data_IF_516903899468
#
_entry.id   IF_516903899468
#
_cell.length_a   1.000
_cell.length_b   1.000
_cell.length_c   1.000
_cell.angle_alpha   90.00
_cell.angle_beta   90.00
_cell.angle_gamma   90.00
#
_symmetry.space_group_name_H-M   'P 1'
#
loop_
_entity.id
_entity.type
_entity.pdbx_description
1 polymer ?
#
# COMPACT_ATOMS: atom_id res chain seq x y z
N UNK A 1 9.02 14.71 9.42
CA UNK A 1 8.37 13.99 8.44
C UNK A 1 8.48 14.80 7.30
N UNK A 2 8.87 13.55 6.34
CA UNK A 2 9.57 13.70 4.95
C UNK A 2 8.33 13.44 3.68
N UNK A 3 7.40 13.90 3.57
CA UNK A 3 6.19 13.98 2.61
C UNK A 3 6.89 13.64 1.05
N UNK A 4 7.02 12.64 0.19
CA UNK A 4 7.06 12.83 -0.80
C UNK A 4 5.96 13.46 -1.24
N UNK A 5 6.31 14.72 -1.80
CA UNK A 5 5.32 16.27 -2.25
C UNK A 5 4.62 15.77 -3.51
N UNK A 6 3.10 15.47 -3.56
CA UNK A 6 2.11 15.23 -4.56
C UNK A 6 2.84 14.52 -6.26
N UNK A 7 2.04 13.75 -6.42
CA UNK A 7 1.82 13.23 -7.54
C UNK A 7 1.05 14.18 -8.55
N UNK A 8 0.69 14.26 -9.78
CA UNK A 8 0.17 15.63 -10.34
C UNK A 8 -0.91 15.67 -10.18
N UNK A 9 -1.81 14.68 -9.86
CA UNK A 9 -3.49 15.07 -9.09
C UNK A 9 -3.28 15.47 -7.30
N UNK A 10 -2.71 15.45 -6.46
CA UNK A 10 -2.98 16.11 -5.48
C UNK A 10 -2.72 15.06 -4.68
N UNK A 11 -2.69 13.56 -5.26
CA UNK A 11 -2.83 12.54 -4.09
C UNK A 11 -1.44 11.93 -3.69
N UNK A 12 -1.71 11.66 -2.24
CA UNK A 12 -0.41 11.50 -1.57
C UNK A 12 -0.35 10.00 -2.10
N UNK A 13 1.33 9.41 -2.33
CA UNK A 13 1.77 8.36 -2.69
C UNK A 13 2.70 7.62 -1.45
N UNK A 14 2.73 6.71 -1.76
CA UNK A 14 3.23 6.09 -0.68
C UNK A 14 4.23 4.95 -1.61
N UNK A 15 5.80 4.69 -0.98
CA UNK A 15 6.09 3.66 -1.41
C UNK A 15 5.78 2.56 -0.81
N UNK A 16 6.66 1.07 -1.26
CA UNK A 16 5.87 -0.26 -0.20
C UNK A 16 6.89 -0.79 1.10
N UNK A 17 8.30 0.50 0.37
CA UNK A 17 9.07 0.38 2.11
C UNK A 17 8.22 1.43 2.61
N UNK A 18 7.46 2.59 3.11
CA UNK A 18 6.62 3.49 3.71
C UNK A 18 5.57 2.72 4.14
N UNK A 19 4.93 2.18 3.27
CA UNK A 19 3.61 1.22 4.23
C UNK A 19 4.18 0.23 4.85
N UNK A 20 5.44 -0.89 4.29
CA UNK A 20 5.51 -1.74 5.35
C UNK A 20 5.85 -0.86 6.52
N UNK A 21 7.03 -0.36 7.09
CA UNK A 21 7.25 0.39 8.12
C UNK A 21 5.94 1.18 9.12
N UNK A 22 4.41 1.84 8.53
CA UNK A 22 3.98 2.43 8.80
C UNK A 22 3.05 1.63 9.45
N UNK A 23 2.62 0.37 8.53
CA UNK A 23 1.68 -0.81 8.93
C UNK A 23 1.76 -1.74 9.36
N UNK A 24 3.21 -1.61 9.79
CA UNK A 24 3.57 -2.99 10.12
C UNK A 24 3.26 -4.15 9.05
N UNK A 25 3.30 -4.25 8.08
CA UNK A 25 3.72 -5.43 6.77
C UNK A 25 5.08 -5.35 6.27
N UNK A 26 4.75 -6.79 6.23
CA UNK A 26 6.51 -7.17 5.43
C UNK A 26 6.53 -6.95 3.86
N UNK A 27 7.52 -6.21 3.76
CA UNK A 27 7.70 -6.04 2.30
C UNK A 27 7.57 -6.79 1.16
N UNK A 28 7.84 -8.40 2.11
CA UNK A 28 7.70 -9.39 1.17
C UNK A 28 6.34 -9.75 0.61
N UNK A 29 5.49 -9.20 1.28
CA UNK A 29 3.83 -9.91 1.36
C UNK A 29 3.74 -8.74 0.97
N UNK A 30 3.61 -7.40 0.52
CA UNK A 30 3.30 -6.61 0.15
C UNK A 30 3.48 -6.70 -1.45
N UNK A 31 4.58 -7.36 -1.55
CA UNK A 31 4.96 -7.46 -2.95
C UNK A 31 4.53 -8.59 -3.60
N UNK A 32 3.85 -9.88 -2.77
CA UNK A 32 3.00 -11.20 -3.40
C UNK A 32 1.79 -10.09 -3.70
N UNK A 33 1.04 -9.26 -2.41
CA UNK A 33 -0.23 -8.65 -2.62
C UNK A 33 -0.44 -8.28 -4.18
N UNK A 34 0.57 -7.15 -4.92
CA UNK A 34 0.70 -7.00 -5.73
C UNK A 34 1.15 -7.46 -6.52
N UNK A 35 1.40 -8.87 -6.91
CA UNK A 35 1.64 -9.93 -7.61
C UNK A 35 0.32 -10.79 -7.96
N UNK A 36 -0.48 -10.77 -6.82
CA UNK A 36 -1.85 -11.47 -7.12
C UNK A 36 -3.07 -10.86 -7.05
N UNK A 37 -2.54 -9.43 -7.13
CA UNK A 37 -3.70 -8.17 -7.44
C UNK A 37 -4.78 -8.32 -6.50
N UNK A 38 -3.94 -8.28 -5.16
CA UNK A 38 -4.85 -8.21 -4.15
C UNK A 38 -4.44 -6.41 -4.19
N UNK A 39 -3.27 -5.97 -3.84
CA UNK A 39 -2.33 -4.56 -4.02
C UNK A 39 -2.03 -4.09 -5.13
N UNK A 40 -2.94 -2.93 -5.56
CA UNK A 40 -3.25 -2.70 -6.98
C UNK A 40 -2.25 -1.07 -7.06
N UNK A 41 -0.84 -1.47 -7.23
CA UNK A 41 -0.15 -0.12 -7.39
C UNK A 41 -0.15 0.79 -8.36
N UNK A 42 0.15 2.30 -7.92
CA UNK A 42 -0.48 3.27 -9.01
C UNK A 42 0.89 3.16 -9.93
N UNK A 43 1.83 2.84 -9.93
CA UNK A 43 2.94 3.04 -10.84
C UNK A 43 4.68 2.70 -10.49
N UNK A 44 5.10 2.67 -11.23
CA UNK A 44 6.58 2.15 -10.44
C UNK A 44 7.85 3.21 -11.20
N UNK A 45 8.53 3.85 -10.41
CA UNK A 45 9.32 4.70 -10.45
C UNK A 45 10.93 4.04 -9.94
N UNK A 46 11.65 4.22 -10.85
CA UNK A 46 13.28 3.77 -10.47
C UNK A 46 12.89 2.40 -9.95
N UNK A 47 12.46 1.82 -10.41
CA UNK A 47 12.37 -0.48 -9.84
C UNK A 47 11.13 -0.10 -8.47
N UNK A 48 10.85 1.15 -8.01
CA UNK A 48 10.31 1.18 -6.79
C UNK A 48 8.81 1.63 -6.97
N UNK A 49 7.91 0.71 -6.39
CA UNK A 49 6.25 0.75 -6.93
C UNK A 49 6.32 1.50 -5.77
N UNK A 50 4.72 1.99 -6.44
CA UNK A 50 4.08 3.69 -5.37
C UNK A 50 2.27 3.44 -5.07
N UNK A 51 2.17 3.24 -4.29
CA UNK A 51 0.71 2.92 -3.90
C UNK A 51 -0.19 4.43 -3.44
N UNK A 52 -0.86 4.77 -4.59
CA UNK A 52 -1.98 6.36 -3.63
C UNK A 52 -2.41 5.75 -2.14
N UNK A 53 -2.95 7.02 -1.37
CA UNK A 53 -3.58 6.43 -0.52
C UNK A 53 -4.71 6.06 -0.75
N UNK A 54 -5.38 6.13 -1.55
CA UNK A 54 -6.88 5.20 -1.91
C UNK A 54 -7.24 3.86 -2.45
N UNK A 55 -5.94 3.86 -2.61
CA UNK A 55 -5.27 2.30 -3.03
C UNK A 55 -5.16 1.07 -2.16
N UNK A 56 -4.18 2.22 -1.00
CA UNK A 56 -3.88 1.70 0.09
C UNK A 56 -4.87 1.41 1.21
N UNK A 57 -6.00 2.73 1.62
CA UNK A 57 -7.18 2.56 2.28
C UNK A 57 -7.96 0.95 1.74
N UNK A 58 -8.51 0.93 0.31
CA UNK A 58 -8.94 0.19 0.38
C UNK A 58 -8.25 -1.66 0.43
N UNK A 59 -7.00 -1.18 0.52
CA UNK A 59 -6.55 -2.71 0.89
C UNK A 59 -6.85 -3.39 1.94
N UNK A 60 -6.02 -2.28 3.09
CA UNK A 60 -6.03 -2.31 4.43
C UNK A 60 -7.89 -2.16 5.11
N UNK A 61 -8.73 -1.84 4.23
CA UNK A 61 -10.14 -1.88 4.51
C UNK A 61 -10.56 -3.47 4.63
N UNK A 62 -10.17 -4.32 2.79
CA UNK A 62 -10.27 -5.70 3.06
C UNK A 62 -9.41 -6.19 4.18
N UNK A 63 -8.28 -5.57 4.56
CA UNK A 63 -7.47 -6.33 5.65
C UNK A 63 -8.18 -6.96 6.94
N UNK A 64 -9.12 -5.73 7.18
CA UNK A 64 -9.53 -5.58 8.18
C UNK A 64 -11.03 -6.44 8.42
N UNK A 65 -11.30 -6.37 7.44
CA UNK A 65 -12.72 -7.42 7.03
C UNK A 65 -12.67 -8.63 7.17
N UNK A 66 -11.76 -9.36 7.64
CA UNK A 66 -11.30 -10.56 8.34
C UNK A 66 -12.42 -10.74 9.84
N UNK A 67 -13.19 -11.51 9.62
CA UNK A 67 -14.01 -11.53 10.68
C UNK A 67 -13.41 -12.45 11.72
N UNK A 68 -13.53 -11.82 12.90
CA UNK A 68 -13.04 -12.15 14.05
C UNK A 68 -14.48 -13.25 14.18
N UNK A 69 -14.15 -14.28 13.93
CA UNK A 69 -15.02 -15.52 14.27
C UNK A 69 -14.11 -15.85 15.63
N UNK A 70 -14.95 -15.02 16.30
CA UNK A 70 -14.61 -14.96 18.48
C UNK A 70 -15.61 -16.91 18.11
N UNK A 71 -14.73 -17.92 18.47
CA UNK A 71 -14.81 -19.41 19.21
C UNK A 71 -15.98 -19.08 20.18
#
# INVERSE_FOLDING_TARGET
MQRLNSTMLGQVAYTLKHIAHNEGIELAKLRYDIKVEKLVPSGKTCGCWYVVQTELDRYLKKWNEVPVNVK
#
